data_IF_737771263554
#
_entry.id   IF_737771263554
#
_cell.length_a   1.000
_cell.length_b   1.000
_cell.length_c   1.000
_cell.angle_alpha   90.00
_cell.angle_beta   90.00
_cell.angle_gamma   90.00
#
_symmetry.space_group_name_H-M   'P 1'
#
loop_
_entity.id
_entity.type
_entity.pdbx_description
1 polymer ?
#
# COMPACT_ATOMS: atom_id res chain seq x y z
N UNK A 1 -18.98 3.60 -20.91
CA UNK A 1 -18.20 3.23 -19.68
C UNK A 1 -18.54 3.93 -18.44
N UNK A 2 -19.21 3.78 -17.42
CA UNK A 2 -19.95 4.49 -15.92
C UNK A 2 -18.20 4.64 -15.69
N UNK A 3 -17.72 5.63 -15.86
CA UNK A 3 -16.94 6.44 -15.14
C UNK A 3 -17.48 7.12 -13.60
N UNK A 4 -17.01 6.47 -12.38
CA UNK A 4 -17.44 6.58 -11.34
C UNK A 4 -15.88 7.62 -11.01
N UNK A 5 -16.31 8.43 -10.04
CA UNK A 5 -15.35 9.57 -9.29
C UNK A 5 -14.30 9.39 -8.71
N UNK A 6 -14.40 8.60 -8.01
CA UNK A 6 -13.79 6.86 -7.15
C UNK A 6 -13.39 5.89 -7.65
N UNK A 7 -13.05 5.34 -6.94
CA UNK A 7 -12.14 3.90 -6.89
C UNK A 7 -12.86 3.11 -6.37
N UNK A 8 -13.50 3.44 -5.12
CA UNK A 8 -14.03 2.50 -4.21
C UNK A 8 -15.52 3.65 -3.49
N UNK A 9 -16.57 3.45 -4.50
CA UNK A 9 -17.61 4.27 -4.44
C UNK A 9 -18.72 4.01 -3.20
N UNK A 10 -19.74 4.59 -2.50
CA UNK A 10 -20.03 3.89 -1.17
C UNK A 10 -21.40 2.97 -2.11
N UNK A 11 -21.97 1.98 -0.66
CA UNK A 11 -22.92 1.48 -1.62
C UNK A 11 -24.02 2.27 -1.73
N UNK A 12 -24.61 3.33 -0.75
CA UNK A 12 -25.74 3.91 -0.77
C UNK A 12 -26.04 5.38 -1.75
N UNK A 13 -24.62 5.81 -1.08
CA UNK A 13 -24.00 6.96 -2.06
C UNK A 13 -22.61 6.59 -3.04
N UNK A 14 -22.99 7.09 -4.46
CA UNK A 14 -21.66 6.62 -4.87
C UNK A 14 -20.40 8.00 -4.97
N UNK A 15 -20.98 9.12 -4.56
CA UNK A 15 -20.22 10.45 -4.26
C UNK A 15 -19.22 10.03 -2.98
N UNK A 16 -19.95 9.37 -1.98
CA UNK A 16 -18.97 9.47 -0.98
C UNK A 16 -18.13 7.67 -0.71
N UNK A 17 -16.43 7.96 -1.04
CA UNK A 17 -15.75 6.87 -0.31
C UNK A 17 -15.92 5.61 0.30
N UNK A 18 -16.26 4.66 0.18
CA UNK A 18 -15.96 3.09 0.97
C UNK A 18 -15.61 3.91 2.63
N UNK A 19 -16.32 3.65 3.29
CA UNK A 19 -16.02 3.18 5.01
C UNK A 19 -14.47 2.56 5.30
N UNK A 20 -13.71 2.81 6.29
CA UNK A 20 -12.64 2.06 6.20
C UNK A 20 -12.99 0.45 6.83
N UNK A 21 -14.41 0.80 7.68
CA UNK A 21 -14.55 -0.91 8.06
C UNK A 21 -14.65 -1.94 6.85
N UNK A 22 -14.90 -1.16 5.34
CA UNK A 22 -15.09 -2.54 4.17
C UNK A 22 -13.52 -2.93 4.15
N UNK A 23 -12.96 -2.56 4.09
CA UNK A 23 -10.98 -2.67 3.68
C UNK A 23 -10.73 -3.79 5.25
N UNK A 24 -11.12 -3.21 6.31
CA UNK A 24 -10.84 -4.09 7.43
C UNK A 24 -11.58 -5.63 7.68
N UNK A 25 -12.70 -5.73 7.23
CA UNK A 25 -13.24 -6.81 7.10
C UNK A 25 -12.99 -7.30 5.91
N UNK A 26 -12.50 -7.01 4.38
CA UNK A 26 -12.13 -7.70 3.55
C UNK A 26 -10.99 -8.34 4.07
N UNK A 27 -9.71 -8.11 4.73
CA UNK A 27 -8.47 -8.43 5.49
C UNK A 27 -9.04 -9.71 6.14
N UNK A 28 -10.37 -9.11 6.99
CA UNK A 28 -10.38 -10.23 8.03
C UNK A 28 -11.18 -11.55 7.18
N UNK A 29 -11.59 -11.82 6.08
CA UNK A 29 -12.02 -12.25 5.30
C UNK A 29 -11.11 -13.20 4.71
N UNK A 30 -9.68 -12.44 4.38
CA UNK A 30 -8.40 -12.86 3.61
C UNK A 30 -7.75 -13.80 4.69
N UNK A 31 -8.54 -13.98 6.35
CA UNK A 31 -7.41 -14.48 7.02
C UNK A 31 -6.71 -13.72 7.60
N UNK A 32 -6.82 -12.39 7.99
CA UNK A 32 -5.66 -11.62 8.85
C UNK A 32 -6.42 -10.95 10.48
N UNK A 33 -7.74 -11.60 10.59
CA UNK A 33 -8.48 -11.72 11.51
C UNK A 33 -7.33 -11.37 12.66
N UNK A 34 -6.89 -10.58 13.78
CA UNK A 34 -6.15 -10.32 14.46
C UNK A 34 -4.93 -11.05 14.57
N UNK A 35 -4.41 -10.72 13.20
CA UNK A 35 -2.68 -10.38 12.77
C UNK A 35 -2.38 -9.65 12.36
N UNK A 36 -3.24 -8.85 11.45
CA UNK A 36 -3.10 -7.89 10.54
C UNK A 36 -4.29 -6.86 10.38
N UNK A 37 -4.11 -5.37 10.38
CA UNK A 37 -5.00 -4.30 10.00
C UNK A 37 -3.94 -3.81 8.87
N UNK A 38 -4.74 -2.55 8.07
CA UNK A 38 -4.59 -1.59 7.13
C UNK A 38 -3.22 -0.99 7.65
N UNK A 39 -3.42 -0.67 9.41
CA UNK A 39 -2.49 0.54 10.06
C UNK A 39 -1.52 -0.58 10.26
N UNK A 40 -1.48 -1.63 10.22
CA UNK A 40 -0.12 -2.46 10.32
C UNK A 40 0.81 -2.81 9.19
N UNK A 41 0.06 -2.95 8.58
CA UNK A 41 0.62 -3.15 6.78
C UNK A 41 0.88 -1.58 6.74
N UNK A 42 0.82 -0.96 6.64
CA UNK A 42 1.01 0.65 6.62
C UNK A 42 2.63 0.68 7.40
N UNK A 43 2.75 0.30 9.19
CA UNK A 43 3.90 0.11 9.78
C UNK A 43 4.60 -0.51 8.84
N UNK A 44 4.41 -2.45 8.86
CA UNK A 44 5.75 -2.95 7.67
C UNK A 44 6.14 -2.08 6.24
N UNK A 45 5.15 -1.37 5.32
CA UNK A 45 5.96 -0.85 4.37
C UNK A 45 7.07 0.04 5.17
N UNK A 46 6.37 1.20 6.01
CA UNK A 46 7.33 2.01 6.58
C UNK A 46 8.75 1.81 6.64
N UNK A 47 8.82 0.58 7.31
CA UNK A 47 9.91 -0.35 8.20
C UNK A 47 10.74 -0.30 7.13
N UNK A 48 10.27 -0.75 6.13
CA UNK A 48 10.74 -2.08 4.83
C UNK A 48 12.01 -0.60 3.96
N UNK A 49 10.71 0.26 4.05
CA UNK A 49 11.24 1.73 2.86
C UNK A 49 12.28 2.21 3.98
N UNK A 50 12.07 1.93 4.84
CA UNK A 50 13.25 2.99 6.06
C UNK A 50 14.75 1.97 5.60
N UNK A 51 14.45 0.47 5.96
CA UNK A 51 15.33 -0.34 5.90
C UNK A 51 16.27 -0.14 4.52
N UNK A 52 15.32 0.19 3.28
CA UNK A 52 16.05 0.22 1.87
C UNK A 52 16.59 1.40 1.60
N UNK A 53 16.58 2.47 2.75
CA UNK A 53 17.43 3.81 2.63
C UNK A 53 16.47 4.93 1.89
N UNK A 54 15.61 4.73 1.37
CA UNK A 54 14.70 5.59 0.88
C UNK A 54 14.55 7.36 2.14
N UNK A 55 14.26 7.80 1.68
CA UNK A 55 14.04 9.19 1.63
C UNK A 55 12.94 9.63 3.16
N UNK A 56 13.07 9.72 4.14
CA UNK A 56 12.35 10.06 5.12
C UNK A 56 10.91 10.96 4.51
N UNK A 57 10.82 11.58 4.13
CA UNK A 57 10.32 12.68 3.70
C UNK A 57 9.30 12.53 2.71
N UNK A 58 10.03 11.04 1.76
CA UNK A 58 8.85 10.59 0.64
C UNK A 58 7.95 9.66 1.26
N UNK A 59 8.54 8.68 2.31
CA UNK A 59 7.71 7.73 3.24
C UNK A 59 6.96 8.52 4.06
N UNK A 60 6.61 9.08 4.60
CA UNK A 60 5.98 10.12 5.37
C UNK A 60 4.94 10.66 4.77
N UNK A 61 5.44 11.43 3.37
CA UNK A 61 3.70 11.90 2.24
C UNK A 61 3.34 10.75 1.54
N UNK A 62 4.20 9.75 1.26
CA UNK A 62 3.38 8.05 0.88
C UNK A 62 2.44 7.56 2.22
N UNK A 63 2.65 7.63 3.49
CA UNK A 63 1.67 7.25 4.38
C UNK A 63 0.97 8.35 4.77
N UNK A 64 0.69 9.38 4.25
CA UNK A 64 0.01 10.80 4.12
C UNK A 64 -0.03 11.71 5.31
N UNK A 65 0.98 11.26 6.15
CA UNK A 65 1.38 12.06 7.13
C UNK A 65 1.95 13.42 7.02
N UNK A 66 1.25 14.59 7.67
CA UNK A 66 1.76 15.88 7.57
C UNK A 66 2.00 16.32 8.41
N UNK A 67 3.55 17.09 8.00
CA UNK A 67 4.52 17.37 8.97
C UNK A 67 3.78 18.25 9.66
N UNK A 68 4.45 18.44 11.19
CA UNK A 68 3.93 19.77 12.15
C UNK A 68 5.05 20.33 12.18
N UNK A 69 4.08 21.93 13.27
CA UNK A 69 4.50 22.89 13.13
C UNK A 69 5.43 23.82 11.95
N UNK A 70 6.21 24.91 11.92
CA UNK A 70 6.59 25.29 10.65
C UNK A 70 6.89 24.92 9.72
N UNK A 71 7.61 23.57 9.79
CA UNK A 71 8.13 23.10 8.55
C UNK A 71 7.05 21.89 7.49
N UNK A 72 5.67 22.05 8.27
CA UNK A 72 4.88 21.84 7.63
C UNK A 72 3.53 22.60 6.75
N UNK A 73 3.57 24.05 7.80
CA UNK A 73 3.27 24.78 7.11
C UNK A 73 3.64 25.74 5.38
N UNK A 74 5.40 25.17 5.61
CA UNK A 74 5.94 25.78 4.15
C UNK A 74 6.09 24.38 3.13
N UNK A 75 6.43 23.44 3.69
CA UNK A 75 6.41 22.16 2.83
C UNK A 75 5.30 21.75 2.21
N UNK A 76 5.46 22.24 0.65
CA UNK A 76 4.27 21.70 0.13
C UNK A 76 4.78 20.62 -1.07
N UNK A 77 5.62 20.48 -0.92
CA UNK A 77 6.37 19.24 -1.80
C UNK A 77 5.36 18.08 -1.51
N UNK A 78 5.21 17.33 -2.91
CA UNK A 78 4.30 16.20 -2.70
C UNK A 78 5.43 14.95 -3.14
N UNK A 79 6.76 15.00 -3.74
CA UNK A 79 7.90 14.33 -3.83
C UNK A 79 7.10 13.25 -5.03
N UNK A 80 6.39 13.46 -6.14
CA UNK A 80 5.63 12.43 -7.20
C UNK A 80 6.70 11.74 -7.57
N UNK A 81 7.56 12.41 -8.42
CA UNK A 81 8.79 11.46 -8.84
C UNK A 81 9.49 10.60 -7.81
N UNK A 82 9.61 10.86 -7.05
CA UNK A 82 10.39 9.85 -6.43
C UNK A 82 9.85 8.94 -5.30
N UNK A 83 8.37 9.35 -5.22
CA UNK A 83 7.30 8.36 -4.86
C UNK A 83 7.28 7.20 -5.65
N UNK A 84 7.09 7.66 -6.63
CA UNK A 84 7.20 6.63 -8.16
C UNK A 84 7.97 5.68 -7.91
N UNK A 85 8.86 6.14 -7.61
CA UNK A 85 10.36 4.90 -7.73
C UNK A 85 10.52 4.35 -6.38
N UNK A 86 10.15 5.08 -5.50
CA UNK A 86 10.00 4.10 -4.00
C UNK A 86 8.69 3.24 -4.41
N UNK A 87 7.78 2.95 -4.96
CA UNK A 87 6.57 2.92 -4.81
C UNK A 87 6.53 1.54 -5.77
N UNK A 88 7.61 1.97 -6.69
CA UNK A 88 7.85 1.03 -8.02
C UNK A 88 9.05 -0.21 -7.28
N UNK A 89 9.93 0.33 -6.60
CA UNK A 89 10.88 -0.62 -6.01
C UNK A 89 9.56 -1.69 -4.79
N UNK A 90 8.95 -0.47 -4.26
CA UNK A 90 8.23 -1.91 -3.19
C UNK A 90 7.18 -2.79 -3.52
N UNK A 91 6.39 -2.06 -4.89
CA UNK A 91 6.37 -3.92 -5.31
C UNK A 91 7.17 -4.56 -6.19
N UNK A 92 8.65 -4.24 -6.54
CA UNK A 92 9.20 -5.09 -7.20
C UNK A 92 9.84 -6.52 -5.99
N UNK A 93 9.84 -5.70 -4.80
CA UNK A 93 10.16 -6.51 -3.96
C UNK A 93 9.05 -7.15 -2.78
N UNK A 94 7.86 -6.87 -3.15
CA UNK A 94 6.77 -8.10 -2.76
C UNK A 94 6.52 -8.92 -3.56
N UNK A 95 6.75 -8.66 -5.07
CA UNK A 95 6.83 -9.63 -5.94
C UNK A 95 8.15 -10.73 -5.91
N UNK A 96 8.84 -10.54 -5.53
CA UNK A 96 10.31 -11.29 -5.37
C UNK A 96 9.74 -12.02 -4.11
N UNK A 97 9.12 -11.82 -3.09
CA UNK A 97 8.94 -12.17 -2.35
C UNK A 97 8.05 -12.81 -1.92
N UNK A 98 7.19 -12.91 -3.37
CA UNK A 98 6.03 -14.04 -3.58
C UNK A 98 6.81 -15.16 -4.33
N UNK A 99 6.94 -14.65 -5.49
CA UNK A 99 8.11 -15.55 -6.28
C UNK A 99 9.07 -16.60 -5.24
N UNK A 100 9.58 -16.21 -4.68
CA UNK A 100 10.59 -17.22 -3.25
C UNK A 100 9.87 -17.97 -2.50
N UNK A 101 8.73 -18.28 -3.26
CA UNK A 101 7.69 -19.17 -1.92
C UNK A 101 6.90 -20.43 -3.28
N UNK A 102 7.92 -19.73 -4.51
CA UNK A 102 7.32 -20.97 -5.66
C UNK A 102 8.48 -21.81 -6.59
N UNK A 103 8.47 -22.80 -6.15
CA UNK A 103 9.39 -23.91 -6.79
C UNK A 103 8.34 -24.37 -8.03
N UNK A 104 8.89 -23.50 -9.58
CA UNK A 104 8.47 -23.94 -10.70
C UNK A 104 8.92 -25.28 -11.29
N UNK A 105 8.19 -26.37 -11.03
CA UNK A 105 8.74 -27.97 -11.16
C UNK A 105 8.23 -27.84 -12.85
N UNK A 106 8.98 -28.62 -13.46
CA UNK A 106 8.97 -28.82 -14.52
C UNK A 106 7.97 -30.71 -14.52
N UNK A 107 6.60 -30.65 -14.64
CA UNK A 107 6.49 -32.15 -14.05
C UNK A 107 6.17 -32.80 -15.25
N UNK A 108 6.64 -33.43 -15.89
CA UNK A 108 6.52 -34.36 -17.25
C UNK A 108 5.06 -34.93 -17.40
N UNK A 109 4.42 -35.24 -18.36
CA UNK A 109 3.00 -36.14 -17.93
C UNK A 109 3.56 -37.52 -17.89
N UNK A 110 2.49 -37.58 -16.48
CA UNK A 110 2.62 -39.07 -15.87
C UNK A 110 2.35 -39.96 -17.38
N UNK A 111 3.10 -40.59 -17.60
CA UNK A 111 2.63 -41.87 -18.33
C UNK A 111 1.55 -43.08 -18.13
#
# INVERSE_FOLDING_TARGET
MHTYPLLFPGRKDRTIPRSNTVFLMALRRLGYAGRQTGHGFRHIASTILNEQGFDENHIEAQLSHVKEGIAGVYNKAVYLPQRKVMMQWYADHLDELMAGNVVQGQFGKAV
#
